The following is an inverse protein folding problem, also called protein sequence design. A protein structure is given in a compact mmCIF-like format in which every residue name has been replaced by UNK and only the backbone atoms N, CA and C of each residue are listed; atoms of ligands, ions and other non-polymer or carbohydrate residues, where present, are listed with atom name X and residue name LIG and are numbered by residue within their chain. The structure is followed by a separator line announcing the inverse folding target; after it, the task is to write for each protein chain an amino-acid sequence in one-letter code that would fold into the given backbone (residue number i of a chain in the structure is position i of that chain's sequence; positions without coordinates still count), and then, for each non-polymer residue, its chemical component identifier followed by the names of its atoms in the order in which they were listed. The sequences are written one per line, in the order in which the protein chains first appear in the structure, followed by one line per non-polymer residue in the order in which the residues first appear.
data_IF_354717659482
#
_entry.id   IF_354717659482
#
_cell.length_a   1.000
_cell.length_b   1.000
_cell.length_c   1.000
_cell.angle_alpha   90.00
_cell.angle_beta   90.00
_cell.angle_gamma   90.00
#
_symmetry.space_group_name_H-M   'P 1'
#
loop_
_entity.id
_entity.type
_entity.pdbx_description
1 polymer ?
#
# COMPACT_ATOMS: atom_id res chain seq x y z
N UNK A 1 -9.43 38.20 -7.34
CA UNK A 1 -9.03 37.65 -8.37
C UNK A 1 -8.15 37.21 -8.62
N UNK A 2 -8.30 35.51 -8.92
CA UNK A 2 -7.79 35.03 -10.38
C UNK A 2 -6.49 35.32 -11.18
N UNK A 3 -5.56 34.22 -11.28
CA UNK A 3 -5.58 32.65 -11.64
C UNK A 3 -4.26 32.02 -12.18
N UNK A 4 -4.14 30.50 -11.56
CA UNK A 4 -3.33 30.11 -12.30
C UNK A 4 -3.23 30.09 -14.17
N UNK A 5 -1.98 29.47 -14.28
CA UNK A 5 -2.21 28.24 -15.58
C UNK A 5 -1.04 27.51 -15.46
N UNK A 6 -0.92 26.47 -15.33
CA UNK A 6 -1.61 25.28 -16.42
C UNK A 6 -0.81 25.21 -17.76
N UNK A 7 0.17 23.64 -17.22
CA UNK A 7 0.90 23.03 -18.23
C UNK A 7 0.36 23.35 -19.79
N UNK A 8 1.86 23.42 -20.62
CA UNK A 8 1.62 22.78 -21.91
C UNK A 8 2.30 21.23 -22.23
N UNK A 9 1.55 20.51 -22.67
CA UNK A 9 1.41 19.29 -23.29
C UNK A 9 2.52 19.81 -24.99
N UNK A 10 3.50 19.15 -25.28
CA UNK A 10 4.07 18.69 -26.57
C UNK A 10 4.10 17.53 -27.27
N UNK A 11 3.47 17.29 -28.22
CA UNK A 11 3.18 16.18 -28.77
C UNK A 11 4.72 15.83 -29.90
N UNK A 12 5.16 14.81 -29.88
CA UNK A 12 5.65 14.52 -31.23
C UNK A 12 5.53 15.24 -32.86
N UNK A 13 7.33 14.85 -33.13
CA UNK A 13 7.19 15.58 -34.48
C UNK A 13 8.57 14.21 -34.78
N UNK A 14 8.18 13.34 -36.10
CA UNK A 14 8.47 12.61 -36.92
C UNK A 14 9.27 13.19 -38.32
N UNK A 15 10.53 12.51 -38.16
CA UNK A 15 11.19 13.13 -39.25
C UNK A 15 11.35 11.85 -40.47
N UNK A 16 11.19 12.14 -41.55
CA UNK A 16 11.35 11.44 -42.79
C UNK A 16 12.42 11.13 -44.11
N UNK A 17 13.11 10.33 -44.38
CA UNK A 17 13.18 10.34 -45.53
C UNK A 17 13.91 8.57 -46.16
N UNK A 18 13.12 8.00 -47.06
CA UNK A 18 14.03 7.20 -48.09
C UNK A 18 13.75 5.56 -47.67
N UNK A 19 13.24 4.90 -48.65
CA UNK A 19 12.31 4.75 -49.65
C UNK A 19 11.98 3.25 -49.86
N UNK A 20 11.46 2.87 -50.53
CA UNK A 20 10.70 1.61 -51.07
C UNK A 20 10.67 -0.02 -50.23
N UNK A 21 9.26 -0.18 -49.57
CA UNK A 21 8.63 -1.58 -49.56
C UNK A 21 7.36 -1.67 -50.10
N UNK A 22 6.80 -1.41 -51.35
CA UNK A 22 5.16 -1.49 -51.28
C UNK A 22 4.75 -3.00 -51.10
N UNK A 23 4.10 -3.56 -49.74
CA UNK A 23 3.16 -4.42 -49.80
C UNK A 23 2.50 -4.42 -48.32
N UNK A 24 1.18 -3.57 -49.33
CA UNK A 24 -0.15 -4.25 -48.52
C UNK A 24 0.10 -5.37 -47.48
N UNK A 25 -0.78 -5.02 -46.16
CA UNK A 25 -1.74 -6.13 -45.89
C UNK A 25 -2.73 -5.15 -44.39
N UNK A 26 -3.47 -4.41 -44.71
CA UNK A 26 -4.77 -4.37 -43.75
C UNK A 26 -5.10 -5.57 -43.66
N UNK A 27 -4.89 -6.34 -42.44
CA UNK A 27 -5.89 -7.33 -42.23
C UNK A 27 -5.87 -7.31 -40.71
N UNK A 28 -7.33 -6.97 -40.22
CA UNK A 28 -7.71 -7.36 -38.46
C UNK A 28 -7.26 -8.71 -38.38
N UNK A 29 -6.98 -8.85 -36.81
CA UNK A 29 -6.98 -10.40 -36.17
C UNK A 29 -6.98 -9.63 -34.38
N UNK A 30 -7.79 -9.39 -34.03
CA UNK A 30 -8.30 -10.29 -32.85
C UNK A 30 -7.28 -11.38 -32.17
N UNK A 31 -6.36 -11.09 -31.27
CA UNK A 31 -6.12 -12.11 -30.48
C UNK A 31 -5.81 -12.44 -29.14
N UNK A 32 -6.91 -13.02 -28.87
CA UNK A 32 -7.42 -13.35 -27.95
C UNK A 32 -6.35 -14.27 -27.27
N UNK A 33 -5.37 -14.49 -26.27
CA UNK A 33 -4.98 -16.08 -25.46
C UNK A 33 -5.70 -16.67 -24.90
N UNK A 34 -6.23 -17.61 -25.89
CA UNK A 34 -6.97 -19.21 -24.72
C UNK A 34 -5.92 -19.39 -24.79
N UNK A 35 -5.38 -19.95 -23.00
CA UNK A 35 -5.03 -20.81 -22.75
C UNK A 35 -5.84 -21.59 -22.09
N UNK A 36 -6.16 -22.46 -23.06
CA UNK A 36 -6.85 -24.05 -22.07
C UNK A 36 -5.75 -24.40 -20.90
N UNK A 37 -7.06 -24.92 -20.13
CA UNK A 37 -6.44 -25.48 -18.74
C UNK A 37 -5.36 -26.95 -19.10
N UNK A 38 -4.58 -26.97 -18.08
CA UNK A 38 -4.16 -28.57 -17.70
C UNK A 38 -4.00 -28.92 -16.15
N UNK A 39 -4.84 -29.00 -15.36
CA UNK A 39 -5.53 -29.49 -13.91
C UNK A 39 -3.84 -30.12 -13.47
N UNK A 40 -3.45 -29.33 -12.01
CA UNK A 40 -2.95 -30.10 -11.21
C UNK A 40 -3.40 -30.07 -9.94
N UNK A 41 -4.51 -30.59 -9.80
CA UNK A 41 -5.18 -30.99 -8.48
C UNK A 41 -4.01 -30.82 -7.73
N UNK A 42 -3.71 -29.89 -6.62
CA UNK A 42 -3.98 -30.44 -4.71
C UNK A 42 -3.26 -29.40 -4.04
N UNK A 43 -4.21 -29.29 -3.15
CA UNK A 43 -4.68 -28.28 -2.16
C UNK A 43 -5.10 -27.20 -2.20
N UNK A 44 -6.26 -27.12 -2.24
CA UNK A 44 -6.85 -26.05 -2.00
C UNK A 44 -6.61 -26.02 -0.36
N UNK A 45 -6.21 -25.20 0.34
CA UNK A 45 -6.29 -24.36 1.08
C UNK A 45 -7.04 -23.70 1.25
N UNK A 46 -7.60 -24.36 1.67
CA UNK A 46 -9.25 -22.91 2.74
C UNK A 46 -8.89 -21.92 3.41
N UNK A 47 -8.82 -20.57 2.55
CA UNK A 47 -8.42 -19.33 3.45
C UNK A 47 -10.01 -19.12 3.64
N UNK A 48 -10.59 -19.91 4.47
CA UNK A 48 -10.87 -19.46 5.69
C UNK A 48 -11.07 -17.87 6.01
N UNK A 49 -11.87 -17.61 4.86
CA UNK A 49 -11.78 -15.85 5.50
C UNK A 49 -12.70 -15.91 6.64
N UNK A 50 -11.62 -15.98 7.73
CA UNK A 50 -12.24 -15.97 8.89
C UNK A 50 -12.11 -13.74 8.67
N UNK A 51 -13.48 -13.27 8.64
CA UNK A 51 -13.50 -11.92 8.97
C UNK A 51 -13.44 -11.88 10.34
N UNK A 52 -12.55 -11.85 10.90
CA UNK A 52 -11.76 -10.94 12.06
C UNK A 52 -12.06 -9.84 11.70
N UNK A 53 -13.06 -9.19 12.93
CA UNK A 53 -13.19 -7.67 12.84
C UNK A 53 -11.84 -7.30 12.76
N UNK A 54 -11.26 -6.59 12.09
CA UNK A 54 -10.47 -4.95 12.55
C UNK A 54 -10.56 -3.96 12.94
N UNK A 55 -9.99 -4.36 14.07
CA UNK A 55 -10.14 -3.76 14.82
C UNK A 55 -8.70 -2.35 15.68
N UNK A 56 -9.51 -1.24 16.26
CA UNK A 56 -8.04 -0.21 16.53
C UNK A 56 -6.83 -1.35 17.00
N UNK A 57 -7.07 -1.89 17.80
CA UNK A 57 -6.41 -2.67 18.73
C UNK A 57 -5.34 -4.05 17.74
N UNK A 58 -6.08 -4.56 17.12
CA UNK A 58 -5.33 -5.49 16.32
C UNK A 58 -4.15 -4.57 14.93
N UNK A 59 -4.57 -3.69 14.73
CA UNK A 59 -3.65 -2.48 13.63
C UNK A 59 -2.78 -1.96 14.54
N UNK A 60 -3.05 -1.81 15.70
CA UNK A 60 -1.36 -1.56 16.49
C UNK A 60 -0.59 -2.15 16.67
N UNK A 61 -1.31 -3.33 17.38
CA UNK A 61 -0.11 -4.42 17.60
C UNK A 61 0.89 -4.87 16.08
N UNK A 62 -0.28 -4.59 14.91
CA UNK A 62 0.23 -5.32 13.92
C UNK A 62 1.34 -4.33 13.75
N UNK A 63 1.11 -2.79 13.66
CA UNK A 63 2.09 -1.94 13.31
C UNK A 63 3.11 -2.10 14.18
N UNK A 64 3.09 -2.62 15.49
CA UNK A 64 4.47 -2.64 16.38
C UNK A 64 5.29 -3.81 16.05
N UNK A 65 4.87 -4.92 15.35
CA UNK A 65 5.42 -5.78 15.03
C UNK A 65 6.21 -5.66 13.52
N UNK A 66 5.33 -4.57 12.75
CA UNK A 66 6.03 -4.10 11.08
C UNK A 66 7.21 -3.46 12.01
N UNK A 67 6.85 -2.13 12.71
CA UNK A 67 7.84 -1.27 13.23
C UNK A 67 9.13 -2.19 13.48
N UNK A 68 9.25 -3.56 14.71
CA UNK A 68 10.05 -3.86 15.32
C UNK A 68 11.06 -4.99 13.51
N UNK A 69 10.06 -5.24 12.93
CA UNK A 69 10.51 -5.91 11.82
C UNK A 69 11.72 -5.00 10.96
N UNK A 70 11.13 -3.84 10.60
CA UNK A 70 11.61 -2.67 9.82
C UNK A 70 13.04 -2.03 10.46
N UNK A 71 13.17 -2.66 12.02
CA UNK A 71 14.17 -1.69 12.79
C UNK A 71 14.82 -3.16 13.07
N UNK A 72 15.04 -4.17 13.06
CA UNK A 72 15.82 -5.72 13.07
C UNK A 72 16.61 -5.67 11.92
N UNK A 73 16.38 -4.98 10.77
CA UNK A 73 17.32 -4.97 9.68
C UNK A 73 17.66 -6.33 8.73
N UNK A 74 16.45 -7.04 9.43
CA UNK A 74 16.82 -8.68 9.29
C UNK A 74 15.28 -9.10 8.81
N UNK A 75 14.47 -8.04 8.44
CA UNK A 75 13.05 -8.67 7.79
C UNK A 75 13.10 -8.43 6.16
N UNK A 76 12.32 -9.85 5.91
CA UNK A 76 12.68 -10.30 4.79
C UNK A 76 11.79 -9.40 3.70
N UNK A 77 12.19 -8.56 2.59
CA UNK A 77 11.55 -7.55 1.71
C UNK A 77 10.05 -7.89 0.95
N UNK A 78 9.79 -9.25 0.54
CA UNK A 78 8.80 -9.34 0.24
C UNK A 78 7.65 -9.62 1.22
N UNK A 79 7.87 -10.48 2.07
CA UNK A 79 6.99 -10.53 3.32
C UNK A 79 6.63 -8.85 3.58
N UNK A 80 7.84 -8.11 4.21
CA UNK A 80 7.50 -7.08 4.91
C UNK A 80 6.86 -5.72 3.62
N UNK A 81 6.68 -6.20 2.28
CA UNK A 81 5.89 -5.18 1.60
C UNK A 81 4.45 -5.53 1.48
N UNK A 82 4.53 -6.92 1.43
CA UNK A 82 2.76 -7.50 1.57
C UNK A 82 2.29 -6.70 2.76
N UNK A 83 2.57 -7.36 3.89
CA UNK A 83 2.19 -6.87 5.36
C UNK A 83 1.95 -5.29 5.72
N UNK A 84 2.83 -4.14 5.00
CA UNK A 84 2.61 -2.96 5.02
C UNK A 84 1.58 -2.70 4.14
N UNK A 85 0.98 -3.59 2.74
CA UNK A 85 0.33 -3.32 2.14
C UNK A 85 -1.32 -3.64 2.86
N UNK A 86 -1.34 -4.85 3.53
CA UNK A 86 -2.47 -5.11 3.85
C UNK A 86 -2.86 -4.66 5.46
N UNK A 87 -1.67 -3.91 6.06
CA UNK A 87 -1.69 -2.69 7.16
C UNK A 87 -2.64 -1.56 6.62
N UNK A 88 -2.05 -1.07 5.38
CA UNK A 88 -2.84 0.00 4.70
C UNK A 88 -4.17 -0.20 4.29
N UNK A 89 -4.48 -1.62 4.13
CA UNK A 89 -5.64 -1.67 3.08
C UNK A 89 -6.75 -1.68 4.50
N UNK A 90 -6.37 -2.89 5.39
CA UNK A 90 -7.18 -3.03 6.97
C UNK A 90 -7.58 -1.43 7.93
N UNK A 91 -6.44 -0.25 7.30
CA UNK A 91 -6.77 0.71 7.88
C UNK A 91 -8.12 1.53 7.28
N UNK A 92 -7.91 1.17 6.23
CA UNK A 92 -8.53 1.79 4.85
C UNK A 92 -10.17 1.24 5.30
N UNK A 93 -10.45 -0.30 5.59
CA UNK A 93 -11.46 -0.75 5.75
C UNK A 93 -12.46 -0.51 6.96
N UNK A 94 -11.28 0.06 8.36
CA UNK A 94 -11.73 0.28 9.28
C UNK A 94 -12.54 1.75 9.13
N UNK A 95 -11.41 2.61 8.62
CA UNK A 95 -12.17 4.45 8.27
C UNK A 95 -13.74 4.05 7.49
N UNK A 96 -13.61 3.37 6.34
CA UNK A 96 -14.97 3.37 5.89
C UNK A 96 -16.07 2.56 6.88
N UNK A 97 -15.83 1.68 7.50
CA UNK A 97 -16.64 1.05 8.75
C UNK A 97 -17.18 1.87 9.63
N UNK A 98 -16.07 3.03 10.00
CA UNK A 98 -16.12 4.14 11.57
C UNK A 98 -17.29 5.09 10.70
N UNK A 99 -17.03 5.09 9.58
CA UNK A 99 -17.47 6.76 8.94
C UNK A 99 -18.98 6.50 8.50
N UNK A 100 -19.43 5.18 8.66
CA UNK A 100 -20.54 4.77 8.04
C UNK A 100 -21.49 4.78 9.60
N UNK A 101 -20.85 4.64 10.52
CA UNK A 101 -21.90 4.37 12.39
C UNK A 101 -21.18 5.18 12.92
N UNK A 102 -20.70 6.74 12.87
CA UNK A 102 -20.11 8.31 13.09
C UNK A 102 -20.76 9.54 12.67
N UNK A 103 -22.28 9.30 12.74
CA UNK A 103 -22.14 10.94 11.85
C UNK A 103 -22.69 12.37 12.75
N UNK A 104 -22.48 12.21 14.33
CA UNK A 104 -22.28 13.20 14.95
C UNK A 104 -21.50 13.13 16.22
N UNK A 105 -20.76 12.40 16.44
CA UNK A 105 -19.57 12.52 17.63
C UNK A 105 -18.46 11.71 17.25
N UNK A 106 -17.24 12.30 17.09
CA UNK A 106 -15.89 11.94 17.70
C UNK A 106 -14.72 12.76 16.90
N UNK A 107 -14.32 14.04 17.68
CA UNK A 107 -13.41 14.67 17.53
C UNK A 107 -12.00 13.87 18.11
N UNK A 108 -11.87 12.90 18.95
CA UNK A 108 -10.95 11.93 19.47
C UNK A 108 -10.51 10.96 19.16
N UNK A 109 -11.35 10.44 18.14
CA UNK A 109 -11.15 8.99 16.91
C UNK A 109 -10.74 9.73 16.20
N UNK A 110 -10.65 10.69 15.24
CA UNK A 110 -10.13 11.55 14.14
C UNK A 110 -8.62 11.65 14.60
N UNK A 111 -8.22 12.01 15.85
CA UNK A 111 -6.65 12.16 16.10
C UNK A 111 -6.04 10.76 16.26
N UNK A 112 -6.86 9.87 16.76
CA UNK A 112 -5.74 8.24 16.58
C UNK A 112 -6.17 7.65 15.22
N UNK A 113 -7.12 8.04 14.33
CA UNK A 113 -6.80 7.81 13.17
C UNK A 113 -5.94 8.61 12.26
N UNK A 114 -5.94 9.49 12.66
CA UNK A 114 -4.87 10.49 11.48
C UNK A 114 -3.21 9.53 11.99
N UNK A 115 -2.91 9.68 13.46
CA UNK A 115 -1.54 8.78 14.04
C UNK A 115 -1.31 7.54 13.34
N UNK A 116 -2.70 6.81 13.16
CA UNK A 116 -2.68 5.25 12.04
C UNK A 116 -2.70 5.90 11.05
N UNK A 117 -2.93 7.17 10.20
CA UNK A 117 -2.64 6.84 8.71
C UNK A 117 -1.28 7.17 8.71
N UNK A 118 -0.55 8.24 9.38
CA UNK A 118 1.13 8.67 9.48
C UNK A 118 2.04 7.32 9.39
N UNK A 119 1.42 6.27 10.79
CA UNK A 119 1.99 5.04 10.83
C UNK A 119 2.25 4.67 9.28
N UNK A 120 1.01 4.22 8.78
CA UNK A 120 1.20 3.58 7.57
C UNK A 120 1.70 4.15 6.05
N UNK A 121 1.99 5.32 6.20
CA UNK A 121 3.01 6.21 5.31
C UNK A 121 4.64 6.00 5.90
N UNK A 122 4.99 5.84 6.93
CA UNK A 122 5.66 5.86 7.62
C UNK A 122 6.47 4.00 6.90
N UNK A 123 5.16 3.19 7.44
CA UNK A 123 5.66 1.55 6.69
C UNK A 123 5.80 1.67 5.85
N UNK A 124 4.38 2.29 4.90
CA UNK A 124 4.91 2.57 3.54
C UNK A 124 6.58 2.63 2.66
N UNK A 125 6.63 3.79 3.09
CA UNK A 125 8.17 4.40 3.28
C UNK A 125 9.37 3.30 3.63
N UNK A 126 8.93 2.78 4.86
CA UNK A 126 9.98 1.52 5.32
C UNK A 126 10.22 0.28 4.00
N UNK A 127 9.06 0.31 3.52
CA UNK A 127 8.54 -0.55 2.57
C UNK A 127 9.61 -0.57 1.38
N UNK A 128 9.63 0.84 0.63
CA UNK A 128 10.49 1.37 -0.16
C UNK A 128 11.72 1.83 0.10
N UNK A 129 12.32 1.21 1.05
CA UNK A 129 13.93 1.56 1.51
C UNK A 129 14.41 0.48 0.70
N UNK A 130 16.25 0.78 0.62
CA UNK A 130 16.90 -0.09 -0.27
C UNK A 130 16.70 -1.53 0.03
N UNK A 131 16.50 -2.40 -0.73
CA UNK A 131 16.66 -3.81 -0.36
C UNK A 131 17.55 -4.78 -1.08
N UNK A 132 17.68 -5.65 -0.24
CA UNK A 132 18.57 -6.87 -0.74
C UNK A 132 17.19 -8.19 -0.65
N UNK A 133 17.95 -9.32 0.24
CA UNK A 133 16.94 -9.92 0.44
C UNK A 133 15.94 -9.81 2.37
N UNK A 134 16.77 -8.67 2.43
CA UNK A 134 16.21 -7.85 3.68
C UNK A 134 16.20 -6.26 3.50
N UNK A 135 14.94 -5.98 4.60
CA UNK A 135 14.45 -4.19 4.27
C UNK A 135 15.65 -3.47 5.05
N UNK A 136 16.59 -2.64 4.51
CA UNK A 136 17.51 -2.13 5.26
C UNK A 136 17.14 -0.43 5.62
N UNK A 137 16.17 0.24 6.28
CA UNK A 137 15.82 1.77 6.65
C UNK A 137 17.09 2.77 7.21
N UNK A 138 16.95 3.71 6.54
CA UNK A 138 17.91 4.50 7.40
C UNK A 138 17.65 4.83 8.65
N UNK A 139 18.85 5.57 9.31
CA UNK A 139 18.38 5.36 10.76
C UNK A 139 17.44 7.16 11.21
N UNK A 140 17.21 7.42 10.24
CA UNK A 140 16.38 8.90 10.71
C UNK A 140 14.85 7.74 10.89
N UNK A 141 14.66 7.51 9.61
CA UNK A 141 13.34 6.62 9.09
C UNK A 141 12.76 5.46 10.66
N UNK A 142 13.88 4.94 10.72
CA UNK A 142 13.79 4.18 12.01
C UNK A 142 13.52 4.63 13.37
N UNK A 143 14.02 6.32 13.59
CA UNK A 143 13.57 7.01 14.85
C UNK A 143 12.31 7.77 14.61
N UNK A 144 11.80 7.97 13.45
CA UNK A 144 10.41 7.98 13.36
C UNK A 144 9.33 6.98 13.10
N UNK A 145 9.51 6.07 12.74
CA UNK A 145 9.00 4.86 13.40
C UNK A 145 8.75 4.40 14.74
N UNK A 146 9.75 4.52 15.88
CA UNK A 146 10.03 4.54 17.20
C UNK A 146 9.28 5.23 17.81
N UNK A 147 9.22 6.72 17.20
CA UNK A 147 8.46 7.77 17.59
C UNK A 147 6.86 7.95 17.77
N UNK A 148 6.40 7.21 16.08
CA UNK A 148 5.46 7.32 15.57
C UNK A 148 4.37 6.56 17.05
N UNK A 149 5.41 5.27 16.86
CA UNK A 149 5.23 4.04 17.61
C UNK A 149 4.24 4.04 18.98
N UNK A 150 5.35 4.86 19.95
CA UNK A 150 5.43 5.53 21.14
C UNK A 150 4.09 6.52 20.92
N UNK A 151 4.04 7.23 19.75
CA UNK A 151 2.57 8.13 20.33
C UNK A 151 1.50 7.89 20.14
N UNK A 152 1.39 6.48 19.39
CA UNK A 152 0.51 5.70 19.03
C UNK A 152 -0.21 4.82 20.19
N UNK A 153 0.97 4.16 20.76
CA UNK A 153 0.55 3.60 22.38
C UNK A 153 -0.21 4.49 23.35
N UNK A 154 0.64 5.66 23.52
CA UNK A 154 -0.07 6.84 24.50
C UNK A 154 -1.48 7.37 23.94
N UNK A 155 -1.66 7.33 22.73
CA UNK A 155 -3.16 7.91 22.80
C UNK A 155 -4.07 6.78 23.05
N UNK A 156 -3.77 5.25 22.31
CA UNK A 156 -4.27 4.34 22.90
C UNK A 156 -4.33 3.93 24.15
N UNK A 157 -3.64 4.06 24.88
CA UNK A 157 -3.98 4.27 26.82
C UNK A 157 -4.67 5.13 27.17
N UNK A 158 -4.79 6.45 26.68
CA UNK A 158 -5.69 7.27 27.29
C UNK A 158 -7.05 6.91 26.63
N UNK A 159 -7.29 6.38 25.66
CA UNK A 159 -8.88 6.01 25.44
C UNK A 159 -9.49 4.75 26.28
N UNK A 160 -8.74 3.82 27.24
CA UNK A 160 -9.01 3.09 28.02
C UNK A 160 -9.45 3.42 29.54
#
# INVERSE_FOLDING_TARGET
MFFLPLRKFTLAHCSPNKAHSLLLCTCLLVFTPAFANMDTATSSATYAEETAEVSISSLIIQSSTLVQEAISSNANASRFRINATLYRESLRSLMISESEKTKTTHTNSNTLFMELVRMSALLQSAAACKTGRFIVCPIELRQQLLSQQKRLQTLSLKKS
#
